data_IF_900220931117
#
_entry.id   IF_900220931117
#
_cell.length_a   1.000
_cell.length_b   1.000
_cell.length_c   1.000
_cell.angle_alpha   90.00
_cell.angle_beta   90.00
_cell.angle_gamma   90.00
#
_symmetry.space_group_name_H-M   'P 1'
#
loop_
_entity.id
_entity.type
_entity.pdbx_description
1 polymer ?
#
# COMPACT_ATOMS: atom_id res chain seq x y z
N UNK A 1 59.63 7.53 65.43
CA UNK A 1 59.00 7.71 64.44
C UNK A 1 58.71 6.23 63.18
N UNK A 2 57.05 6.23 63.28
CA UNK A 2 56.84 4.96 62.63
C UNK A 2 56.51 5.12 61.15
N UNK A 3 56.78 4.67 59.94
CA UNK A 3 56.81 4.85 58.76
C UNK A 3 55.33 3.81 58.38
N UNK A 4 54.58 5.04 57.82
CA UNK A 4 53.10 4.57 56.98
C UNK A 4 53.08 3.36 56.48
N UNK A 5 52.24 2.27 57.08
CA UNK A 5 51.80 1.00 56.01
C UNK A 5 51.42 1.65 54.93
N UNK A 6 52.01 1.38 53.41
CA UNK A 6 51.28 1.31 52.48
C UNK A 6 50.39 -0.21 52.39
N UNK A 7 48.97 0.34 52.15
CA UNK A 7 47.83 -0.60 52.14
C UNK A 7 48.40 -1.59 50.78
N UNK A 8 47.81 -2.90 51.00
CA UNK A 8 47.94 -3.09 48.95
C UNK A 8 46.25 -2.84 48.40
N UNK A 9 46.63 -2.29 47.25
CA UNK A 9 45.65 -2.21 46.33
C UNK A 9 44.72 -2.86 45.71
N UNK A 10 43.43 -2.51 45.68
CA UNK A 10 42.26 -3.94 45.62
C UNK A 10 42.63 -4.70 44.27
N UNK A 11 42.87 -5.52 43.77
CA UNK A 11 42.87 -6.29 42.58
C UNK A 11 42.77 -5.70 41.18
N UNK A 12 43.30 -5.71 40.11
CA UNK A 12 43.26 -4.94 39.45
C UNK A 12 42.03 -5.45 38.64
N UNK A 13 40.81 -4.99 38.27
CA UNK A 13 38.92 -5.37 37.51
C UNK A 13 39.55 -6.48 36.74
N UNK A 14 38.96 -7.51 36.82
CA UNK A 14 39.41 -8.31 35.89
C UNK A 14 38.63 -7.60 34.61
N UNK A 15 39.26 -8.03 33.85
CA UNK A 15 38.84 -7.26 32.28
C UNK A 15 37.90 -8.19 31.73
N UNK A 16 36.66 -8.09 31.96
CA UNK A 16 35.48 -8.68 31.99
C UNK A 16 35.88 -9.06 30.31
N UNK A 17 36.17 -10.71 29.95
CA UNK A 17 36.02 -11.31 28.55
C UNK A 17 35.17 -11.19 28.27
N UNK A 18 34.26 -10.49 27.78
CA UNK A 18 33.20 -10.06 26.53
C UNK A 18 33.33 -10.75 25.85
N UNK A 19 32.61 -11.98 25.91
CA UNK A 19 32.11 -12.64 24.65
C UNK A 19 31.50 -11.76 23.90
N UNK A 20 32.13 -11.32 22.47
CA UNK A 20 31.38 -10.52 21.29
C UNK A 20 29.87 -11.70 21.48
N UNK A 21 29.04 -11.28 21.72
CA UNK A 21 27.79 -12.09 21.33
C UNK A 21 27.94 -12.24 19.71
N UNK A 22 27.71 -13.70 19.47
CA UNK A 22 27.22 -14.19 18.00
C UNK A 22 26.53 -13.31 17.30
N UNK A 23 27.07 -13.12 16.38
CA UNK A 23 25.76 -12.02 15.10
C UNK A 23 24.93 -12.94 14.76
N UNK A 24 23.71 -12.17 15.45
CA UNK A 24 22.38 -12.70 15.19
C UNK A 24 21.92 -12.94 13.58
N UNK A 25 21.57 -13.75 13.63
CA UNK A 25 21.29 -14.80 11.91
C UNK A 25 20.50 -13.93 11.12
N UNK A 26 20.92 -13.05 10.41
CA UNK A 26 20.37 -12.00 9.01
C UNK A 26 18.44 -12.43 8.59
N UNK A 27 17.49 -11.89 9.41
CA UNK A 27 16.89 -11.88 8.83
C UNK A 27 16.19 -12.01 7.58
N UNK A 28 15.01 -13.24 7.15
CA UNK A 28 14.55 -13.01 6.06
C UNK A 28 13.67 -11.67 5.32
N UNK A 29 14.07 -11.13 4.06
CA UNK A 29 13.41 -10.31 3.93
C UNK A 29 11.97 -10.05 2.97
N UNK A 30 11.69 -11.76 2.54
CA UNK A 30 10.74 -12.41 1.81
C UNK A 30 9.43 -11.86 2.03
N UNK A 31 9.25 -11.34 3.25
CA UNK A 31 7.71 -10.24 3.91
C UNK A 31 7.65 -9.42 3.27
N UNK A 32 8.36 -8.72 3.12
CA UNK A 32 8.67 -6.87 3.15
C UNK A 32 8.48 -7.42 1.25
N UNK A 33 8.95 -8.21 0.73
CA UNK A 33 8.83 -8.52 -0.81
C UNK A 33 7.93 -8.68 -1.54
N UNK A 34 7.28 -9.61 -0.46
CA UNK A 34 5.46 -10.21 -0.80
C UNK A 34 5.01 -8.72 -0.61
N UNK A 35 4.67 -8.45 0.34
CA UNK A 35 3.68 -7.35 0.89
C UNK A 35 4.53 -5.74 -0.42
N UNK A 36 5.00 -5.78 -0.74
CA UNK A 36 5.41 -4.49 -1.82
C UNK A 36 5.45 -5.42 -3.39
N UNK A 37 5.18 -6.63 -3.46
CA UNK A 37 4.70 -7.46 -4.99
C UNK A 37 3.19 -7.04 -5.02
N UNK A 38 2.53 -7.68 -4.04
CA UNK A 38 1.13 -7.29 -3.86
C UNK A 38 0.67 -5.82 -3.77
N UNK A 39 0.94 -5.30 -3.33
CA UNK A 39 0.30 -3.64 -3.14
C UNK A 39 0.57 -3.08 -4.73
N UNK A 40 2.11 -3.07 -5.02
CA UNK A 40 1.93 -2.43 -6.57
C UNK A 40 1.45 -3.04 -7.57
N UNK A 41 0.94 -4.60 -7.92
CA UNK A 41 0.23 -5.26 -8.42
C UNK A 41 -1.59 -4.72 -8.28
N UNK A 42 -1.88 -4.58 -7.09
CA UNK A 42 -3.35 -3.69 -6.85
C UNK A 42 -2.98 -2.17 -6.92
N UNK A 43 -2.19 -1.77 -6.65
CA UNK A 43 -2.05 -0.35 -7.15
C UNK A 43 -2.27 -0.21 -9.22
N UNK A 44 -1.53 -1.38 -9.23
CA UNK A 44 -1.32 -1.00 -11.02
C UNK A 44 -3.01 -1.49 -11.69
N UNK A 45 -3.26 -2.77 -11.52
CA UNK A 45 -4.37 -3.06 -11.52
C UNK A 45 -5.89 -2.06 -11.28
N UNK A 46 -5.22 -1.37 -9.89
CA UNK A 46 -6.14 -0.06 -9.57
C UNK A 46 -6.74 0.72 -10.75
N UNK A 47 -5.08 1.14 -11.22
CA UNK A 47 -5.34 2.62 -12.29
C UNK A 47 -5.72 1.84 -13.19
N UNK A 48 -5.49 0.74 -13.53
CA UNK A 48 -6.06 0.46 -15.24
C UNK A 48 -7.55 0.59 -14.92
N UNK A 49 -8.36 -0.28 -13.48
CA UNK A 49 -9.86 -0.62 -13.54
C UNK A 49 -10.48 0.89 -13.57
N UNK A 50 -9.57 2.15 -13.01
CA UNK A 50 -10.53 3.50 -12.99
C UNK A 50 -10.35 4.30 -14.53
N UNK A 51 -9.44 3.54 -15.21
CA UNK A 51 -9.10 4.23 -16.84
C UNK A 51 -10.50 3.65 -17.43
N UNK A 52 -10.64 1.97 -17.32
CA UNK A 52 -11.71 1.81 -17.70
C UNK A 52 -12.97 2.01 -17.84
N UNK A 53 -13.79 1.71 -16.63
CA UNK A 53 -14.34 2.44 -15.37
C UNK A 53 -14.95 4.76 -16.19
N UNK A 54 -13.86 4.98 -15.62
CA UNK A 54 -13.96 6.07 -16.12
C UNK A 54 -14.67 6.70 -17.97
N UNK A 55 -13.74 5.87 -18.40
CA UNK A 55 -13.74 5.93 -20.24
C UNK A 55 -15.38 5.55 -20.04
N UNK A 56 -15.49 4.48 -19.85
CA UNK A 56 -16.85 3.74 -19.87
C UNK A 56 -18.23 4.64 -19.38
N UNK A 57 -18.09 5.67 -18.46
CA UNK A 57 -18.79 6.06 -17.46
C UNK A 57 -18.97 7.70 -18.02
N UNK A 58 -17.83 7.84 -18.66
CA UNK A 58 -17.76 9.45 -18.90
C UNK A 58 -18.82 9.86 -20.19
N UNK A 59 -18.97 9.24 -21.13
CA UNK A 59 -20.33 9.12 -22.60
C UNK A 59 -21.72 9.25 -21.42
N UNK A 60 -21.67 8.83 -20.06
CA UNK A 60 -22.95 8.72 -19.55
C UNK A 60 -23.36 9.59 -18.90
N UNK A 61 -22.40 10.56 -18.00
CA UNK A 61 -22.46 11.71 -17.38
C UNK A 61 -23.06 12.37 -17.29
N UNK A 62 -23.80 13.46 -16.79
CA UNK A 62 -24.17 14.34 -16.47
C UNK A 62 -23.34 15.39 -15.52
N UNK A 63 -22.92 16.50 -16.88
CA UNK A 63 -22.45 17.82 -16.21
C UNK A 63 -23.24 18.73 -15.27
N UNK A 64 -22.75 18.93 -14.14
CA UNK A 64 -23.25 20.23 -13.93
C UNK A 64 -21.90 21.30 -13.42
N UNK A 65 -22.63 22.39 -13.37
CA UNK A 65 -21.63 23.96 -13.22
C UNK A 65 -20.60 23.65 -11.99
N UNK A 66 -20.72 22.93 -11.19
CA UNK A 66 -20.06 22.39 -10.18
C UNK A 66 -18.79 20.86 -9.88
N UNK A 67 -19.74 19.79 -10.88
CA UNK A 67 -19.78 18.38 -10.78
C UNK A 67 -19.80 17.81 -11.77
N UNK A 68 -19.87 16.49 -12.03
CA UNK A 68 -19.66 15.57 -12.66
C UNK A 68 -20.79 14.59 -12.05
N UNK A 69 -21.72 14.17 -12.25
CA UNK A 69 -22.28 12.85 -11.88
C UNK A 69 -22.95 12.15 -13.12
N UNK A 70 -22.20 10.73 -12.33
CA UNK A 70 -23.12 9.46 -13.51
C UNK A 70 -23.97 8.62 -12.09
N UNK A 71 -25.26 8.58 -12.59
CA UNK A 71 -26.67 8.27 -11.85
C UNK A 71 -27.07 6.59 -13.00
N UNK A 72 -26.21 5.37 -12.22
CA UNK A 72 -26.55 4.27 -13.35
C UNK A 72 -28.11 3.65 -13.31
N UNK A 73 -28.93 4.32 -12.36
CA UNK A 73 -30.06 4.33 -11.83
C UNK A 73 -31.28 4.38 -13.00
N UNK A 74 -30.62 5.77 -13.89
CA UNK A 74 -31.02 6.46 -14.72
C UNK A 74 -31.18 6.19 -16.55
N UNK A 75 -29.86 4.62 -16.36
CA UNK A 75 -29.56 4.24 -17.78
C UNK A 75 -31.05 3.59 -18.16
N UNK A 76 -31.13 3.57 -19.66
CA UNK A 76 -31.44 3.03 -20.42
C UNK A 76 -31.23 1.16 -20.43
N UNK A 77 -31.97 0.98 -20.77
CA UNK A 77 -31.88 -0.63 -20.95
C UNK A 77 -30.80 -0.92 -22.02
N UNK A 78 -30.46 -0.51 -22.87
CA UNK A 78 -29.26 -1.06 -23.88
C UNK A 78 -28.32 -0.21 -23.48
N UNK A 79 -28.26 0.73 -22.70
CA UNK A 79 -26.94 1.01 -21.69
C UNK A 79 -26.65 0.65 -20.63
N UNK A 80 -27.39 0.06 -19.92
CA UNK A 80 -27.47 -1.00 -19.18
C UNK A 80 -26.75 -2.00 -19.03
N UNK A 81 -27.10 -2.50 -20.42
CA UNK A 81 -26.53 -3.75 -20.93
C UNK A 81 -25.20 -3.47 -21.46
N UNK A 82 -25.18 -2.49 -22.32
CA UNK A 82 -23.33 -2.13 -22.32
C UNK A 82 -22.56 -2.11 -21.39
N UNK A 83 -22.93 -1.36 -20.14
CA UNK A 83 -22.28 -1.17 -19.02
C UNK A 83 -21.97 -2.22 -18.09
N UNK A 84 -22.80 -3.64 -18.07
CA UNK A 84 -22.56 -4.43 -17.59
C UNK A 84 -21.57 -5.21 -16.79
N UNK A 85 -20.36 -4.86 -17.85
CA UNK A 85 -19.65 -5.97 -17.55
C UNK A 85 -18.28 -4.85 -16.79
N UNK A 86 -18.99 -3.55 -17.08
CA UNK A 86 -17.73 -2.68 -16.58
C UNK A 86 -18.53 -2.90 -15.06
N UNK A 87 -19.16 -2.73 -14.79
CA UNK A 87 -19.89 -2.72 -13.15
C UNK A 87 -19.53 -3.92 -12.57
N UNK A 88 -19.41 -5.25 -13.66
CA UNK A 88 -18.94 -6.58 -12.80
C UNK A 88 -17.88 -6.32 -12.62
N UNK A 89 -17.00 -5.58 -13.37
CA UNK A 89 -15.18 -5.19 -13.08
C UNK A 89 -15.18 -4.88 -11.99
N UNK A 90 -15.73 -3.68 -12.11
CA UNK A 90 -15.60 -2.97 -10.31
C UNK A 90 -16.16 -3.65 -9.23
N UNK A 91 -17.11 -4.10 -9.19
CA UNK A 91 -17.74 -4.79 -8.09
C UNK A 91 -16.87 -6.08 -7.65
N UNK A 92 -16.02 -6.99 -8.43
CA UNK A 92 -14.66 -7.41 -8.68
C UNK A 92 -13.67 -6.56 -7.88
N UNK A 93 -13.37 -5.33 -8.49
CA UNK A 93 -12.52 -5.15 -8.00
C UNK A 93 -12.33 -4.52 -6.68
N UNK A 94 -13.58 -3.92 -6.16
CA UNK A 94 -14.12 -3.44 -5.10
C UNK A 94 -13.65 -4.33 -3.81
N UNK A 95 -14.27 -5.70 -4.28
CA UNK A 95 -14.35 -7.17 -3.76
C UNK A 95 -12.54 -7.53 -3.08
N UNK A 96 -12.42 -8.02 -4.38
CA UNK A 96 -10.67 -8.20 -4.18
C UNK A 96 -9.19 -7.76 -3.96
N UNK A 97 -9.63 -6.25 -5.00
CA UNK A 97 -8.53 -5.12 -4.68
C UNK A 97 -9.04 -4.62 -3.35
N UNK A 98 -10.20 -4.74 -2.23
CA UNK A 98 -9.94 -4.59 -1.14
C UNK A 98 -9.37 -5.33 -0.24
N UNK A 99 -9.33 -6.61 -0.29
CA UNK A 99 -8.56 -7.96 0.58
C UNK A 99 -7.47 -8.21 0.09
N UNK A 100 -6.69 -7.67 -1.17
CA UNK A 100 -5.50 -7.95 -1.26
C UNK A 100 -4.67 -7.19 -1.11
N UNK A 101 -5.42 -5.69 -1.13
CA UNK A 101 -4.73 -4.46 -0.42
C UNK A 101 -4.56 -4.70 0.78
N UNK A 102 -5.58 -5.18 2.19
CA UNK A 102 -5.88 -5.14 2.59
C UNK A 102 -4.75 -5.91 3.68
N UNK A 103 -4.42 -7.17 3.13
CA UNK A 103 -3.17 -8.19 2.85
C UNK A 103 -2.23 -7.82 2.88
N UNK A 104 -1.85 -6.99 1.83
CA UNK A 104 -0.67 -6.55 1.56
C UNK A 104 0.12 -5.43 2.61
N UNK A 105 -1.52 -4.38 2.65
CA UNK A 105 -0.64 -3.76 4.21
C UNK A 105 -0.64 -3.89 5.54
N UNK A 106 -1.21 -4.97 5.79
CA UNK A 106 -0.84 -5.97 6.79
C UNK A 106 0.65 -6.65 7.11
N UNK A 107 0.87 -7.25 5.59
CA UNK A 107 2.36 -8.12 5.43
C UNK A 107 3.41 -6.42 5.71
N UNK A 108 3.34 -5.56 5.46
CA UNK A 108 4.29 -4.66 5.12
C UNK A 108 4.49 -3.87 6.65
N UNK A 109 3.06 -4.06 7.64
CA UNK A 109 3.18 -3.55 8.86
C UNK A 109 3.82 -4.33 9.58
N UNK A 110 3.90 -5.85 9.30
CA UNK A 110 4.61 -6.97 10.03
C UNK A 110 5.92 -6.80 9.23
N UNK A 111 6.53 -6.94 7.86
CA UNK A 111 7.34 -6.77 7.85
C UNK A 111 8.38 -5.10 8.51
N UNK A 112 7.71 -4.19 8.61
CA UNK A 112 8.18 -2.73 9.03
C UNK A 112 8.33 -3.39 10.81
N UNK A 113 7.73 -4.29 11.66
CA UNK A 113 7.35 -3.66 13.11
C UNK A 113 8.59 -5.27 13.07
N UNK A 114 8.56 -6.02 12.63
CA UNK A 114 9.80 -7.23 12.64
C UNK A 114 10.87 -6.97 12.10
N UNK A 115 11.26 -6.32 11.37
CA UNK A 115 12.45 -5.78 10.35
C UNK A 115 12.79 -6.68 9.94
N UNK A 116 12.16 -7.41 8.80
CA UNK A 116 11.90 -8.76 8.13
C UNK A 116 12.12 -8.02 6.58
N UNK A 117 12.99 -7.34 6.06
CA UNK A 117 12.68 -6.35 5.04
C UNK A 117 11.67 -5.14 4.90
N UNK A 118 12.24 -4.28 5.77
CA UNK A 118 11.52 -3.02 6.46
C UNK A 118 11.43 -1.80 5.33
N UNK A 119 12.03 -1.87 4.47
CA UNK A 119 12.68 -0.91 3.29
C UNK A 119 11.12 -1.21 2.39
N UNK A 120 11.45 -2.45 2.44
CA UNK A 120 9.83 -3.00 0.86
C UNK A 120 8.54 -2.81 1.83
N UNK A 121 8.74 -3.56 3.12
CA UNK A 121 7.29 -3.03 4.00
C UNK A 121 6.47 -2.01 3.65
N UNK A 122 7.54 -0.91 4.06
CA UNK A 122 7.06 0.67 3.64
C UNK A 122 7.04 1.21 2.60
N UNK A 123 7.64 0.54 1.60
CA UNK A 123 7.36 0.45 0.16
C UNK A 123 5.74 0.35 -0.04
N UNK A 124 5.36 -1.02 0.32
CA UNK A 124 3.87 -1.96 0.35
C UNK A 124 3.11 -1.12 0.91
N UNK A 125 3.28 -0.41 2.44
CA UNK A 125 2.49 0.15 2.81
C UNK A 125 1.87 1.24 2.50
N UNK A 126 2.83 1.96 1.38
CA UNK A 126 2.45 3.31 0.74
C UNK A 126 1.61 3.59 -0.42
N UNK A 127 2.30 2.04 -1.24
CA UNK A 127 1.47 1.42 -2.28
C UNK A 127 -0.01 1.43 -1.64
N UNK A 128 -0.51 0.69 -1.03
CA UNK A 128 -1.48 0.35 -0.71
C UNK A 128 -2.20 1.35 -0.17
N UNK A 129 -1.86 2.21 0.63
CA UNK A 129 -3.02 3.53 0.89
C UNK A 129 -2.50 4.31 -0.12
N UNK A 130 -1.82 4.91 -0.99
CA UNK A 130 -1.98 5.60 -2.24
C UNK A 130 -3.00 4.80 -3.35
N UNK A 131 -3.20 3.51 -3.23
CA UNK A 131 -3.41 3.09 -4.56
C UNK A 131 -5.41 3.65 -4.33
N UNK A 132 -6.09 3.43 -3.35
CA UNK A 132 -7.37 4.12 -3.47
C UNK A 132 -7.82 5.53 -3.93
N UNK A 133 -6.74 6.50 -3.29
CA UNK A 133 -6.79 7.94 -3.60
C UNK A 133 -6.12 8.14 -5.27
N UNK A 134 -5.01 7.47 -5.69
CA UNK A 134 -4.86 7.17 -7.32
C UNK A 134 -5.54 7.40 -7.98
N UNK A 135 -6.26 6.17 -7.79
CA UNK A 135 -7.26 5.27 -8.38
C UNK A 135 -8.20 5.87 -8.51
N UNK A 136 -8.55 6.79 -7.61
CA UNK A 136 -10.30 8.04 -7.56
C UNK A 136 -9.40 9.25 -8.47
N UNK A 137 -8.50 9.24 -8.13
CA UNK A 137 -8.21 10.81 -8.92
C UNK A 137 -7.68 10.45 -10.69
N UNK A 138 -7.10 9.16 -10.80
CA UNK A 138 -7.49 8.90 -12.18
C UNK A 138 -8.43 8.78 -12.45
N UNK A 139 -9.86 7.95 -11.90
CA UNK A 139 -10.97 7.97 -12.72
C UNK A 139 -11.70 9.21 -12.77
N UNK A 140 -11.42 10.20 -11.31
CA UNK A 140 -12.62 11.20 -11.99
C UNK A 140 -11.92 12.21 -13.07
N UNK A 141 -10.27 12.02 -13.34
CA UNK A 141 -9.92 12.72 -14.45
C UNK A 141 -9.86 12.20 -15.78
N UNK A 142 -10.28 11.03 -16.19
CA UNK A 142 -10.64 10.24 -16.94
C UNK A 142 -11.74 10.28 -17.60
N UNK A 143 -12.59 10.41 -16.25
CA UNK A 143 -14.50 10.80 -16.39
C UNK A 143 -14.78 12.05 -16.87
N UNK A 144 -13.62 13.06 -16.35
CA UNK A 144 -14.18 14.08 -16.63
C UNK A 144 -13.72 14.43 -18.38
N UNK A 145 -12.38 13.78 -18.65
CA UNK A 145 -11.66 14.06 -20.23
C UNK A 145 -13.19 13.10 -20.99
N UNK A 146 -13.55 11.99 -21.10
CA UNK A 146 -14.24 11.24 -21.48
C UNK A 146 -15.74 12.23 -21.26
N UNK A 147 -16.14 12.46 -20.77
CA UNK A 147 -17.40 13.21 -20.51
C UNK A 147 -17.82 14.62 -21.84
N UNK A 148 -19.09 14.40 -22.45
CA UNK A 148 -19.86 15.05 -23.45
C UNK A 148 -19.52 16.48 -23.26
N UNK A 149 -18.77 17.07 -24.38
CA UNK A 149 -18.80 18.99 -24.18
C UNK A 149 -17.32 19.50 -23.22
N UNK A 150 -16.33 18.28 -23.55
CA UNK A 150 -15.04 19.16 -23.38
C UNK A 150 -14.38 19.50 -24.58
#
# INVERSE_FOLDING_TARGET
MYAPQAYPQPYPAAGGFGWAAAPEPARSRALGIVSMALALVVFLLSVVASIIVGSAAGPLAQRSADSFSFDSGSLSPEQAESFAPVAVLMGAQMLFGTVLGLVALVLGIVAAATKRGRAFGVVGIVAAAAAPIVSFIVYTAVLAVSAPGL
#
